data_IF_558602470321
#
_entry.id   IF_558602470321
#
_cell.length_a   1.000
_cell.length_b   1.000
_cell.length_c   1.000
_cell.angle_alpha   90.00
_cell.angle_beta   90.00
_cell.angle_gamma   90.00
#
_symmetry.space_group_name_H-M   'P 1'
#
loop_
_entity.id
_entity.type
_entity.pdbx_description
1 polymer ?
#
# COMPACT_ATOMS: atom_id res chain seq x y z
N UNK A 1 12.69 -7.81 -30.45
CA UNK A 1 11.65 -8.86 -29.78
C UNK A 1 11.47 -8.63 -28.51
N UNK A 2 10.43 -8.41 -27.71
CA UNK A 2 10.39 -8.29 -26.36
C UNK A 2 9.74 -9.90 -26.27
N UNK A 3 10.80 -10.53 -25.44
CA UNK A 3 10.63 -12.04 -24.39
C UNK A 3 9.06 -11.47 -23.61
N UNK A 4 8.50 -11.89 -24.33
CA UNK A 4 6.93 -11.79 -23.54
C UNK A 4 7.62 -12.90 -22.06
N UNK A 5 8.22 -12.56 -21.56
CA UNK A 5 8.39 -13.14 -20.02
C UNK A 5 6.94 -14.05 -19.21
N UNK A 6 6.37 -14.74 -19.68
CA UNK A 6 5.11 -14.95 -19.11
C UNK A 6 5.33 -15.69 -17.63
N UNK A 7 4.45 -15.10 -16.74
CA UNK A 7 4.54 -15.84 -15.65
C UNK A 7 4.15 -17.55 -15.65
N UNK A 8 5.27 -18.20 -15.02
CA UNK A 8 5.11 -19.40 -15.14
C UNK A 8 5.69 -20.17 -13.83
N UNK A 9 4.85 -20.84 -13.16
CA UNK A 9 4.89 -21.65 -12.33
C UNK A 9 6.52 -22.36 -11.91
N UNK A 10 7.43 -23.08 -13.05
CA UNK A 10 8.49 -23.56 -13.53
C UNK A 10 9.69 -22.08 -13.47
N UNK A 11 9.08 -20.54 -12.81
CA UNK A 11 10.64 -19.80 -12.94
C UNK A 11 11.08 -19.82 -11.54
N UNK A 12 11.93 -19.19 -11.69
CA UNK A 12 13.17 -19.20 -10.89
C UNK A 12 12.44 -17.87 -10.25
N UNK A 13 13.12 -17.72 -8.61
CA UNK A 13 12.94 -16.25 -8.22
C UNK A 13 13.79 -15.18 -8.76
N UNK A 14 14.66 -15.58 -9.21
CA UNK A 14 15.78 -14.30 -9.85
C UNK A 14 15.16 -13.93 -11.12
N UNK A 15 14.03 -14.65 -11.93
CA UNK A 15 13.84 -14.22 -13.39
C UNK A 15 12.19 -13.45 -12.75
N UNK A 16 11.59 -13.85 -11.53
CA UNK A 16 10.43 -13.21 -11.43
C UNK A 16 10.93 -11.73 -10.35
N UNK A 17 11.90 -11.62 -10.22
CA UNK A 17 12.76 -10.01 -9.04
C UNK A 17 13.34 -9.68 -10.69
N UNK A 18 13.84 -9.97 -11.34
CA UNK A 18 14.29 -9.45 -12.76
C UNK A 18 12.99 -8.79 -13.77
N UNK A 19 12.01 -9.32 -13.64
CA UNK A 19 10.62 -8.88 -14.51
C UNK A 19 9.97 -8.09 -13.68
N UNK A 20 9.32 -7.59 -15.05
CA UNK A 20 8.51 -6.05 -14.56
C UNK A 20 7.09 -6.69 -14.40
N UNK A 21 6.46 -6.66 -13.47
CA UNK A 21 4.85 -7.45 -13.47
C UNK A 21 3.67 -6.42 -13.39
N UNK A 22 2.83 -6.52 -13.97
CA UNK A 22 1.56 -5.70 -13.99
C UNK A 22 0.98 -6.07 -12.73
N UNK A 23 -0.38 -5.52 -11.96
CA UNK A 23 -0.79 -5.79 -10.73
C UNK A 23 -2.18 -7.03 -11.62
N UNK A 24 -2.49 -6.39 -12.47
CA UNK A 24 -3.34 -7.74 -13.27
C UNK A 24 -2.82 -8.84 -13.68
N UNK A 25 -1.43 -8.78 -14.36
CA UNK A 25 -0.72 -10.40 -14.25
C UNK A 25 -0.43 -10.92 -13.07
N UNK A 26 -0.33 -10.23 -11.99
CA UNK A 26 0.02 -10.78 -10.94
C UNK A 26 -1.18 -11.46 -10.14
N UNK A 27 -2.23 -10.82 -10.46
CA UNK A 27 -3.45 -11.60 -10.14
C UNK A 27 -3.93 -12.49 -10.76
N UNK A 28 -3.69 -12.80 -12.22
CA UNK A 28 -4.44 -13.23 -12.99
C UNK A 28 -3.45 -14.98 -12.38
N UNK A 29 -2.09 -14.91 -12.70
CA UNK A 29 -1.31 -15.44 -11.83
C UNK A 29 -1.47 -16.32 -10.69
N UNK A 30 -1.95 -15.39 -9.58
CA UNK A 30 -1.93 -15.89 -8.21
C UNK A 30 -3.36 -16.92 -8.17
N UNK A 31 -4.32 -16.63 -8.99
CA UNK A 31 -5.61 -16.99 -9.09
C UNK A 31 -5.46 -18.05 -9.68
N UNK A 32 -4.75 -18.53 -10.87
CA UNK A 32 -4.07 -19.76 -11.45
C UNK A 32 -3.46 -20.72 -10.69
N UNK A 33 -2.74 -20.19 -10.04
CA UNK A 33 -1.77 -20.83 -9.12
C UNK A 33 -2.44 -21.33 -7.49
N UNK A 34 -4.02 -21.01 -7.35
CA UNK A 34 -4.38 -21.14 -6.24
C UNK A 34 -4.64 -20.17 -4.71
N UNK A 35 -3.65 -19.07 -4.84
CA UNK A 35 -3.62 -17.94 -3.43
C UNK A 35 -5.00 -17.71 -3.89
N UNK A 36 -5.48 -17.46 -2.17
CA UNK A 36 -6.79 -17.18 -1.89
C UNK A 36 -7.18 -16.06 -1.97
N UNK A 37 -8.15 -15.49 -2.08
CA UNK A 37 -8.92 -14.12 -2.32
C UNK A 37 -7.69 -13.22 -3.52
N UNK A 38 -6.66 -13.64 -4.51
CA UNK A 38 -5.89 -12.93 -5.26
C UNK A 38 -6.23 -11.59 -5.74
N UNK A 39 -7.48 -11.94 -6.21
CA UNK A 39 -8.61 -10.38 -7.13
C UNK A 39 -7.99 -9.27 -5.83
N UNK A 40 -8.06 -9.50 -4.63
CA UNK A 40 -7.93 -8.33 -3.56
C UNK A 40 -7.06 -7.93 -3.05
N UNK A 41 -5.97 -8.68 -3.20
CA UNK A 41 -4.68 -8.46 -2.92
C UNK A 41 -4.23 -7.21 -3.20
N UNK A 42 -3.13 -6.43 -2.58
CA UNK A 42 -2.28 -5.74 -3.23
C UNK A 42 -1.25 -6.27 -3.87
N UNK A 43 -0.40 -5.65 -4.80
CA UNK A 43 0.81 -6.12 -5.29
C UNK A 43 1.63 -6.58 -4.63
N UNK A 44 2.02 -5.42 -3.51
CA UNK A 44 2.93 -6.01 -2.73
C UNK A 44 2.74 -7.37 -2.11
N UNK A 45 1.59 -7.68 -1.36
CA UNK A 45 0.62 -8.97 -0.90
C UNK A 45 0.81 -9.59 -2.23
N UNK A 46 0.85 -9.81 -3.43
CA UNK A 46 0.98 -10.81 -4.48
C UNK A 46 2.04 -11.08 -4.50
N UNK A 47 3.20 -10.52 -4.92
CA UNK A 47 4.42 -10.59 -5.01
C UNK A 47 5.14 -11.71 -4.32
N UNK A 48 5.37 -10.53 -2.81
CA UNK A 48 5.66 -11.95 -1.56
C UNK A 48 4.94 -13.15 -1.50
N UNK A 49 3.38 -13.38 -1.76
CA UNK A 49 3.01 -14.75 -1.87
C UNK A 49 3.46 -15.25 -3.10
N UNK A 50 3.60 -15.21 -4.15
CA UNK A 50 3.95 -15.62 -5.48
C UNK A 50 5.60 -16.27 -5.78
N UNK A 51 6.39 -15.28 -4.73
CA UNK A 51 8.02 -15.92 -3.87
C UNK A 51 7.73 -16.70 -3.39
N UNK A 52 6.90 -16.77 -1.97
CA UNK A 52 6.81 -18.21 -1.58
C UNK A 52 6.33 -19.31 -1.92
N UNK A 53 5.61 -19.26 -3.24
CA UNK A 53 4.85 -20.24 -3.84
C UNK A 53 6.55 -21.02 -4.92
N UNK A 54 6.89 -20.29 -5.60
CA UNK A 54 8.00 -20.10 -6.52
C UNK A 54 9.27 -20.93 -5.33
N UNK A 55 9.14 -20.66 -4.31
CA UNK A 55 10.28 -20.80 -3.74
C UNK A 55 10.25 -22.41 -3.16
N UNK A 56 9.21 -22.61 -2.27
CA UNK A 56 8.90 -23.48 -1.34
C UNK A 56 7.34 -24.35 -2.27
N UNK A 57 6.68 -24.17 -3.45
CA UNK A 57 5.51 -25.14 -3.72
C UNK A 57 4.77 -24.47 -2.94
N UNK A 58 4.38 -23.90 -2.01
CA UNK A 58 3.48 -23.85 -0.88
C UNK A 58 2.48 -21.93 -0.84
N UNK A 59 1.08 -22.73 -0.58
CA UNK A 59 0.47 -21.51 -0.92
C UNK A 59 -0.16 -21.66 0.75
N UNK A 60 0.04 -19.85 1.07
CA UNK A 60 -0.41 -19.39 2.64
C UNK A 60 -1.24 -18.25 2.48
N UNK A 61 -1.61 -18.01 3.23
CA UNK A 61 -2.74 -16.55 3.23
C UNK A 61 -2.02 -15.58 3.15
N UNK A 62 -2.20 -14.96 2.14
CA UNK A 62 -0.76 -13.82 2.20
C UNK A 62 -1.27 -12.50 3.05
N UNK A 63 -2.78 -11.98 3.25
CA UNK A 63 -2.76 -10.93 4.32
C UNK A 63 -3.67 -11.89 5.54
N UNK A 64 -3.97 -10.93 6.49
CA UNK A 64 -4.55 -11.52 7.94
C UNK A 64 -5.61 -10.21 7.93
N UNK A 65 -5.47 -8.96 6.87
CA UNK A 65 -6.66 -7.65 7.25
C UNK A 65 -7.88 -8.70 6.46
N UNK A 66 -8.82 -8.09 7.15
CA UNK A 66 -10.42 -7.84 6.21
C UNK A 66 -10.34 -7.61 5.14
N UNK A 67 -10.68 -8.55 3.94
CA UNK A 67 -11.17 -8.41 2.79
C UNK A 67 -12.66 -8.01 2.52
N UNK A 68 -12.80 -8.17 3.37
CA UNK A 68 -14.69 -7.59 2.81
C UNK A 68 -15.41 -6.21 4.17
N UNK A 69 -15.39 -5.39 3.02
CA UNK A 69 -16.07 -4.10 3.73
C UNK A 69 -17.89 -4.28 3.48
N UNK A 70 -18.14 -4.23 4.24
CA UNK A 70 -19.63 -4.52 4.25
C UNK A 70 -20.40 -3.25 5.61
N UNK A 71 -21.12 -2.36 5.07
CA UNK A 71 -21.36 -1.44 6.24
C UNK A 71 -21.21 0.14 5.55
N UNK A 72 -21.65 0.80 6.44
CA UNK A 72 -21.74 2.36 6.15
C UNK A 72 -20.40 2.97 6.38
N UNK A 73 -19.60 3.86 5.40
CA UNK A 73 -18.51 4.37 5.28
C UNK A 73 -18.66 5.46 6.49
N UNK A 74 -17.21 5.33 6.77
CA UNK A 74 -17.15 6.27 7.66
C UNK A 74 -17.14 8.17 7.58
N UNK A 75 -17.12 8.40 6.26
CA UNK A 75 -17.08 9.31 5.57
C UNK A 75 -18.91 9.48 5.64
N UNK A 76 -19.58 8.68 5.30
CA UNK A 76 -21.04 8.50 4.98
C UNK A 76 -21.53 8.91 6.68
N UNK A 77 -20.86 8.18 8.12
CA UNK A 77 -21.02 8.93 9.07
C UNK A 77 -20.82 10.31 9.87
N UNK A 78 -19.98 11.42 8.82
CA UNK A 78 -19.41 12.62 8.89
C UNK A 78 -18.19 12.57 9.95
N UNK A 79 -17.43 12.60 9.07
CA UNK A 79 -16.08 12.85 9.55
C UNK A 79 -15.63 13.78 10.58
N UNK A 80 -15.52 13.24 12.16
CA UNK A 80 -15.23 14.41 12.99
C UNK A 80 -13.89 13.63 13.56
N UNK A 81 -12.82 14.17 15.01
CA UNK A 81 -12.10 13.77 15.35
C UNK A 81 -12.01 12.38 15.83
N UNK A 82 -13.21 12.35 16.65
CA UNK A 82 -13.55 11.37 17.52
C UNK A 82 -14.22 10.41 17.08
N UNK A 83 -14.31 10.30 16.03
CA UNK A 83 -14.70 9.16 15.07
C UNK A 83 -13.98 8.05 15.04
N UNK A 84 -14.52 6.60 15.72
CA UNK A 84 -13.48 5.58 15.48
C UNK A 84 -13.56 5.52 13.92
N UNK A 85 -12.29 4.93 13.58
CA UNK A 85 -11.95 4.36 12.04
C UNK A 85 -12.38 2.54 12.44
N UNK A 86 -13.85 3.10 11.49
CA UNK A 86 -14.09 1.22 11.10
C UNK A 86 -14.00 0.98 9.73
N UNK A 87 -14.71 1.60 8.96
CA UNK A 87 -14.77 1.71 6.83
C UNK A 87 -14.18 2.86 6.27
N UNK A 88 -12.54 2.99 7.33
CA UNK A 88 -12.22 4.28 6.14
C UNK A 88 -12.18 3.92 4.88
N UNK A 89 -12.26 4.76 3.76
CA UNK A 89 -11.98 5.33 2.85
C UNK A 89 -10.96 6.51 2.09
N UNK A 90 -10.61 6.06 0.99
CA UNK A 90 -9.23 6.75 0.54
C UNK A 90 -10.10 7.62 -0.22
N UNK A 91 -11.30 8.20 -0.24
CA UNK A 91 -12.06 9.15 -1.34
C UNK A 91 -11.19 10.88 -0.93
N UNK A 92 -11.84 11.68 -1.84
CA UNK A 92 -11.67 12.78 -1.92
C UNK A 92 -12.12 13.61 -0.29
N UNK A 93 -13.09 13.65 0.09
CA UNK A 93 -13.73 14.01 1.42
C UNK A 93 -12.69 13.66 2.99
N UNK A 94 -12.23 12.16 2.78
CA UNK A 94 -11.13 11.53 3.72
C UNK A 94 -9.75 12.13 3.72
N UNK A 95 -9.49 12.54 2.47
CA UNK A 95 -8.06 13.58 2.15
C UNK A 95 -8.51 14.50 2.49
N UNK A 96 -9.10 15.64 2.10
CA UNK A 96 -9.76 16.82 2.13
C UNK A 96 -9.94 16.78 4.36
N UNK A 97 -10.64 15.97 4.82
CA UNK A 97 -11.05 16.21 6.25
C UNK A 97 -8.68 16.29 7.02
N UNK A 98 -8.67 15.20 6.89
CA UNK A 98 -7.38 14.88 7.25
C UNK A 98 -6.17 16.14 6.90
N UNK A 99 -6.18 16.76 5.75
CA UNK A 99 -5.59 17.92 5.32
C UNK A 99 -5.78 19.38 6.06
N UNK A 100 -7.05 19.34 5.87
CA UNK A 100 -7.44 20.28 7.05
C UNK A 100 -7.11 20.25 8.33
N UNK A 101 -7.63 19.30 9.11
CA UNK A 101 -7.40 19.06 10.59
C UNK A 101 -5.82 18.95 10.76
N UNK A 102 -5.06 18.43 10.12
CA UNK A 102 -3.78 18.66 9.99
C UNK A 102 -3.23 20.06 10.13
N UNK A 103 -3.58 20.88 8.76
CA UNK A 103 -2.77 22.27 8.64
C UNK A 103 -3.79 22.87 10.32
N UNK A 104 -5.19 22.40 10.67
CA UNK A 104 -5.07 23.42 12.03
C UNK A 104 -3.99 22.73 13.02
N UNK A 105 -3.62 22.34 12.98
CA UNK A 105 -2.02 21.67 14.15
C UNK A 105 -1.20 22.78 13.54
N UNK A 106 -0.82 22.48 12.59
CA UNK A 106 0.29 22.83 11.88
C UNK A 106 0.09 23.80 10.18
N UNK A 107 -0.11 24.80 10.64
CA UNK A 107 -0.64 26.05 9.44
C UNK A 107 0.44 26.47 8.38
N UNK A 108 1.90 26.17 8.75
CA UNK A 108 2.94 25.98 7.80
C UNK A 108 3.21 24.64 6.99
N UNK A 109 1.96 23.53 7.24
CA UNK A 109 2.07 22.24 6.71
C UNK A 109 2.41 21.64 5.57
N UNK A 110 3.16 21.27 4.58
CA UNK A 110 2.60 21.25 3.28
C UNK A 110 3.12 19.74 3.31
N UNK A 111 2.30 18.98 2.60
CA UNK A 111 2.28 17.87 2.05
C UNK A 111 3.24 16.91 1.59
N UNK A 112 4.13 16.39 2.55
CA UNK A 112 5.38 15.44 1.57
C UNK A 112 4.65 14.59 0.90
N UNK A 113 5.39 14.17 -0.13
CA UNK A 113 5.18 13.10 -1.48
C UNK A 113 5.26 11.82 -0.08
N UNK A 114 4.69 10.70 -0.46
CA UNK A 114 4.55 9.21 0.31
C UNK A 114 3.80 9.36 1.17
N UNK A 115 3.22 9.89 1.74
CA UNK A 115 2.77 10.38 2.90
C UNK A 115 1.67 9.51 3.18
N UNK A 116 0.28 9.60 2.24
CA UNK A 116 -0.84 9.11 2.44
C UNK A 116 -0.89 7.48 2.01
N UNK A 117 0.01 7.09 1.45
CA UNK A 117 1.13 5.51 1.44
C UNK A 117 1.50 5.04 2.88
N UNK A 118 1.95 5.83 3.33
CA UNK A 118 2.52 5.75 4.92
C UNK A 118 1.32 5.88 5.93
N UNK A 119 0.59 6.26 6.09
CA UNK A 119 -0.60 6.56 6.84
C UNK A 119 -1.17 5.59 6.38
N UNK A 120 -1.45 4.96 5.39
CA UNK A 120 -2.73 3.85 5.16
C UNK A 120 -2.02 2.70 5.92
N UNK A 121 -0.68 2.60 5.29
CA UNK A 121 -0.15 1.33 6.20
C UNK A 121 -0.06 0.93 6.98
N UNK A 122 0.29 2.42 7.82
CA UNK A 122 0.38 2.32 9.11
C UNK A 122 -0.80 1.74 9.97
N UNK A 123 -1.62 2.81 9.55
CA UNK A 123 -3.42 2.41 10.40
C UNK A 123 -3.73 1.23 9.69
N UNK A 124 -3.66 0.69 8.75
CA UNK A 124 -3.60 -1.47 8.52
C UNK A 124 -2.90 -1.93 9.58
N UNK A 125 -1.99 -1.63 9.98
CA UNK A 125 -0.71 -2.35 10.49
C UNK A 125 -1.22 -2.31 12.39
N UNK A 126 -2.11 -1.15 12.76
CA UNK A 126 -2.56 -0.61 14.21
C UNK A 126 -4.01 -1.62 14.41
N UNK A 127 -4.86 -0.99 13.06
CA UNK A 127 -5.57 -2.41 13.29
C UNK A 127 -5.70 -3.87 13.26
N UNK A 128 -4.50 -4.30 12.49
CA UNK A 128 -4.17 -5.70 12.80
C UNK A 128 -3.66 -6.16 13.65
N UNK A 129 -3.26 -4.96 14.91
CA UNK A 129 -2.71 -5.09 16.26
C UNK A 129 -3.83 -5.13 16.62
N UNK A 130 -5.22 -4.75 16.76
CA UNK A 130 -6.18 -4.69 17.56
C UNK A 130 -6.40 -3.75 18.20
N UNK A 131 -5.49 -2.56 18.01
CA UNK A 131 -5.33 -1.31 18.43
C UNK A 131 -6.66 -0.24 17.65
N UNK A 132 -7.50 0.44 18.36
CA UNK A 132 -8.51 1.01 18.16
C UNK A 132 -8.37 2.57 17.79
N UNK A 133 -8.14 2.87 16.40
CA UNK A 133 -8.19 4.35 16.30
C UNK A 133 -9.31 5.46 16.23
N UNK A 134 -8.55 6.68 16.42
CA UNK A 134 -9.55 7.97 16.05
C UNK A 134 -9.36 8.22 14.89
N UNK A 135 -9.78 9.37 14.15
CA UNK A 135 -9.68 10.09 13.14
C UNK A 135 -8.50 11.12 13.86
N UNK A 136 -8.62 11.47 14.75
CA UNK A 136 -7.49 12.25 16.05
C UNK A 136 -6.36 11.80 15.35
N UNK A 137 -6.49 10.25 15.42
CA UNK A 137 -4.92 9.63 15.80
C UNK A 137 -4.23 9.61 13.86
N UNK A 138 -5.14 9.70 13.14
CA UNK A 138 -5.08 9.19 11.78
C UNK A 138 -4.26 11.34 11.91
N UNK A 139 -4.96 12.06 11.86
CA UNK A 139 -4.17 13.43 11.75
C UNK A 139 -3.18 13.60 12.57
N UNK A 140 -3.12 13.27 13.63
CA UNK A 140 -1.65 13.12 14.33
C UNK A 140 -0.88 12.29 13.97
N UNK A 141 -0.67 11.43 13.07
CA UNK A 141 0.16 10.12 12.75
C UNK A 141 0.37 11.30 10.86
N UNK A 142 -0.61 11.96 10.44
CA UNK A 142 -0.53 12.33 9.22
C UNK A 142 0.62 13.55 9.40
N UNK A 143 0.21 14.57 10.09
CA UNK A 143 1.26 15.75 10.76
C UNK A 143 2.68 14.64 10.88
N UNK A 144 2.80 13.90 11.92
CA UNK A 144 4.42 13.27 12.26
C UNK A 144 4.98 12.81 11.00
N UNK A 145 4.09 12.16 10.01
CA UNK A 145 4.56 11.67 8.93
C UNK A 145 5.19 12.72 7.55
N UNK A 146 4.55 13.83 7.76
CA UNK A 146 5.00 15.14 6.66
C UNK A 146 6.30 15.80 7.76
N UNK A 147 6.17 16.04 8.87
CA UNK A 147 7.25 16.76 9.69
C UNK A 147 8.58 16.00 9.58
N UNK A 148 8.74 14.43 9.22
CA UNK A 148 9.55 13.56 8.95
C UNK A 148 10.76 14.08 7.52
N UNK A 149 12.26 14.68 8.46
CA UNK A 149 13.50 15.49 7.65
C UNK A 149 13.85 14.21 6.52
N UNK A 150 13.67 13.25 6.92
CA UNK A 150 14.46 12.11 5.95
C UNK A 150 13.30 11.74 4.62
N UNK A 151 14.37 11.61 4.02
CA UNK A 151 12.82 10.85 2.75
C UNK A 151 12.68 9.52 3.10
N UNK A 152 11.32 9.26 2.59
CA UNK A 152 11.10 8.14 2.83
C UNK A 152 11.75 7.23 2.18
N UNK A 153 12.06 5.55 2.33
CA UNK A 153 12.35 4.56 2.30
C UNK A 153 11.54 4.17 0.70
N UNK A 154 12.22 3.87 -0.42
CA UNK A 154 11.54 2.89 -1.79
C UNK A 154 10.97 2.37 -1.67
N UNK A 155 9.44 2.25 -2.12
CA UNK A 155 8.44 0.93 -1.91
C UNK A 155 9.48 0.08 -3.13
N UNK A 156 9.95 -1.12 -2.49
CA UNK A 156 9.97 -2.18 -3.30
C UNK A 156 9.43 -2.94 -4.51
N UNK A 157 8.30 -2.54 -4.91
CA UNK A 157 7.68 -3.27 -5.77
C UNK A 157 7.40 -2.09 -6.65
N UNK A 158 7.67 -1.16 -6.13
CA UNK A 158 7.20 0.38 -7.44
C UNK A 158 8.62 0.47 -7.91
N UNK A 159 9.68 -0.63 -8.55
CA UNK A 159 10.75 -1.17 -9.60
C UNK A 159 10.95 0.21 -10.24
N UNK A 160 9.95 -0.07 -11.72
CA UNK A 160 10.29 1.16 -12.49
C UNK A 160 10.39 2.64 -11.68
N UNK A 161 9.29 3.01 -11.37
CA UNK A 161 9.51 4.02 -10.76
C UNK A 161 11.07 4.53 -9.97
N UNK A 162 11.61 4.00 -9.32
CA UNK A 162 12.36 3.69 -8.07
C UNK A 162 13.76 4.11 -9.42
N UNK A 163 13.37 2.97 -10.19
CA UNK A 163 14.29 3.19 -11.28
C UNK A 163 14.65 4.42 -12.83
N UNK A 164 13.60 5.08 -12.81
CA UNK A 164 13.58 6.27 -13.36
C UNK A 164 13.78 7.63 -12.52
N UNK A 165 13.55 7.40 -10.76
CA UNK A 165 13.62 8.04 -9.99
C UNK A 165 15.68 8.51 -9.90
N UNK A 166 15.93 7.09 -10.28
CA UNK A 166 17.62 6.93 -9.80
C UNK A 166 18.48 7.19 -10.94
N UNK A 167 17.54 7.14 -12.50
CA UNK A 167 18.09 7.49 -13.45
C UNK A 167 18.64 8.56 -13.57
N UNK A 168 17.12 9.46 -13.76
CA UNK A 168 17.09 11.26 -13.44
C UNK A 168 17.62 12.01 -12.14
N UNK A 169 18.22 11.06 -11.22
CA UNK A 169 19.17 11.64 -9.73
C UNK A 169 20.75 11.63 -10.67
N UNK A 170 21.11 10.32 -11.28
CA UNK A 170 22.11 10.67 -11.73
C UNK A 170 22.19 11.16 -12.93
N UNK A 171 21.65 11.16 -13.82
CA UNK A 171 21.55 12.17 -15.14
C UNK A 171 21.64 13.98 -14.75
N UNK A 172 21.38 14.26 -13.65
CA UNK A 172 21.96 15.98 -13.43
C UNK A 172 23.21 15.92 -12.94
N UNK A 173 24.22 14.76 -12.90
CA UNK A 173 25.54 15.13 -12.63
C UNK A 173 26.54 16.42 -13.89
#
# INVERSE_FOLDING_TARGET
MKSNTQLSTSMTLIEFDNGYWYATELKEFAEAIGIPSAAKLRKDELEKAIKLYLATGKIENPTKRSLSTSGVKDVELGLRLDLPVVLYTNDKETKDFLEREAQRLVPSMKRKSGVRYRLNRWREEELMRGIKLTYEDLVREYVRLNETTEPFAKIPHGRFINFVSDFMAAEKG
#
